data_IF_346380144956
#
_entry.id   IF_346380144956
#
_cell.length_a   1.000
_cell.length_b   1.000
_cell.length_c   1.000
_cell.angle_alpha   90.00
_cell.angle_beta   90.00
_cell.angle_gamma   90.00
#
_symmetry.space_group_name_H-M   'P 1'
#
loop_
_entity.id
_entity.type
_entity.pdbx_description
1 polymer ?
#
# COMPACT_ATOMS: atom_id res chain seq x y z
N UNK A 1 -29.61 -52.48 -27.33
CA UNK A 1 -28.71 -53.29 -27.88
C UNK A 1 -27.32 -52.41 -27.58
N UNK A 2 -26.55 -52.64 -26.75
CA UNK A 2 -25.07 -53.31 -26.79
C UNK A 2 -24.45 -52.91 -27.58
N UNK A 3 -23.32 -52.27 -27.33
CA UNK A 3 -21.76 -53.28 -26.70
C UNK A 3 -20.95 -51.51 -25.91
N UNK A 4 -20.36 -51.99 -24.93
CA UNK A 4 -19.29 -52.61 -23.99
C UNK A 4 -18.02 -52.49 -24.94
N UNK A 5 -17.12 -51.83 -24.24
CA UNK A 5 -15.49 -52.82 -24.46
C UNK A 5 -15.12 -51.54 -23.45
N UNK A 6 -13.89 -52.15 -22.32
CA UNK A 6 -13.23 -51.97 -21.60
C UNK A 6 -11.98 -52.14 -22.63
N UNK A 7 -10.91 -51.49 -21.94
CA UNK A 7 -9.29 -51.94 -21.52
C UNK A 7 -8.69 -51.25 -20.83
N UNK A 8 -8.09 -51.98 -19.96
CA UNK A 8 -7.00 -51.92 -19.08
C UNK A 8 -5.42 -52.05 -19.76
N UNK A 9 -4.55 -51.51 -19.10
CA UNK A 9 -3.10 -52.10 -19.81
C UNK A 9 -2.48 -51.14 -18.65
N UNK A 10 -1.81 -51.00 -17.28
CA UNK A 10 -0.63 -52.65 -16.59
C UNK A 10 0.27 -51.13 -16.23
N UNK A 11 0.83 -51.15 -15.21
CA UNK A 11 1.79 -50.77 -14.40
C UNK A 11 2.62 -51.26 -14.99
N UNK A 12 3.86 -50.48 -14.99
CA UNK A 12 5.58 -51.29 -14.59
C UNK A 12 6.41 -50.08 -13.92
N UNK A 13 6.42 -50.88 -12.78
CA UNK A 13 7.74 -50.50 -11.67
C UNK A 13 8.90 -50.94 -12.15
N UNK A 14 10.01 -49.94 -12.27
CA UNK A 14 11.69 -50.15 -12.19
C UNK A 14 12.54 -49.88 -11.16
N UNK A 15 12.48 -50.13 -9.99
CA UNK A 15 13.43 -50.56 -9.16
C UNK A 15 15.02 -50.26 -9.53
N UNK A 16 15.78 -49.30 -9.11
CA UNK A 16 17.41 -50.04 -9.42
C UNK A 16 17.65 -49.20 -8.29
N UNK A 17 18.46 -49.82 -7.42
CA UNK A 17 19.08 -49.64 -6.03
C UNK A 17 20.92 -49.31 -6.58
N UNK A 18 21.87 -48.81 -6.11
CA UNK A 18 23.12 -48.81 -6.08
C UNK A 18 23.74 -47.71 -5.35
N UNK A 19 24.03 -48.28 -4.24
CA UNK A 19 24.80 -48.10 -2.76
C UNK A 19 26.43 -47.65 -3.05
N UNK A 20 26.40 -47.07 -2.17
CA UNK A 20 27.75 -46.70 -1.39
C UNK A 20 29.43 -46.57 -2.14
N UNK A 21 30.15 -46.24 -1.66
CA UNK A 21 31.49 -46.36 -0.78
C UNK A 21 31.80 -45.28 0.12
N UNK A 22 32.18 -45.49 1.42
CA UNK A 22 32.98 -44.90 2.90
C UNK A 22 34.10 -44.37 2.07
N UNK A 23 35.17 -43.15 2.30
CA UNK A 23 36.57 -43.42 3.05
C UNK A 23 36.42 -42.54 3.95
N UNK A 24 36.74 -42.84 5.45
CA UNK A 24 37.38 -41.94 6.52
C UNK A 24 39.12 -41.96 6.37
N UNK A 25 39.23 -40.78 5.91
CA UNK A 25 41.06 -41.18 7.14
C UNK A 25 40.97 -40.30 7.72
N UNK A 26 41.41 -40.61 9.22
CA UNK A 26 41.69 -39.95 10.38
C UNK A 26 43.52 -39.07 10.33
N UNK A 27 43.00 -38.63 11.92
CA UNK A 27 45.02 -38.36 12.21
C UNK A 27 45.63 -37.11 11.43
N UNK A 28 45.58 -36.52 12.76
CA UNK A 28 47.05 -35.85 13.00
C UNK A 28 46.99 -34.68 13.99
N UNK A 29 47.19 -34.78 15.73
CA UNK A 29 47.25 -34.34 16.39
C UNK A 29 48.77 -33.71 16.60
N UNK A 30 49.35 -32.67 17.00
CA UNK A 30 50.12 -31.94 17.51
C UNK A 30 49.92 -30.29 18.35
N UNK A 31 50.43 -30.22 19.69
CA UNK A 31 50.41 -29.52 20.16
C UNK A 31 52.01 -28.87 19.74
N UNK A 32 51.63 -27.38 20.11
CA UNK A 32 53.05 -27.09 20.81
C UNK A 32 52.90 -25.31 20.61
N UNK A 33 52.63 -24.63 22.13
CA UNK A 33 53.60 -23.80 22.81
C UNK A 33 53.65 -22.54 22.32
N UNK A 34 53.41 -21.69 23.28
CA UNK A 34 53.12 -20.11 23.51
C UNK A 34 54.45 -19.03 22.86
N UNK A 35 53.98 -18.05 22.79
CA UNK A 35 55.15 -17.15 22.68
C UNK A 35 54.51 -15.71 22.54
N UNK A 36 54.28 -14.77 23.47
CA UNK A 36 54.09 -13.43 24.05
C UNK A 36 54.76 -12.79 22.95
N UNK A 37 54.03 -11.91 22.24
CA UNK A 37 54.65 -10.82 21.66
C UNK A 37 53.26 -9.91 21.38
N UNK A 38 53.48 -8.58 22.82
CA UNK A 38 52.83 -7.24 22.67
C UNK A 38 53.00 -6.57 21.35
N UNK A 39 52.32 -6.00 20.51
CA UNK A 39 52.23 -4.83 19.78
C UNK A 39 51.26 -4.07 19.47
N UNK A 40 50.78 -3.16 19.46
CA UNK A 40 49.38 -2.30 19.25
C UNK A 40 49.48 -2.22 17.67
N UNK A 41 47.97 -2.39 17.75
CA UNK A 41 47.21 -1.42 16.51
C UNK A 41 45.99 -1.74 16.28
N UNK A 42 45.14 -0.21 16.47
CA UNK A 42 43.84 -0.81 15.65
C UNK A 42 42.72 -1.71 15.72
N UNK A 43 41.95 -1.70 16.74
CA UNK A 43 40.50 -2.33 16.08
C UNK A 43 39.70 -1.57 15.31
N UNK A 44 39.51 -2.12 14.36
CA UNK A 44 38.39 -2.29 13.10
C UNK A 44 36.93 -2.94 13.76
N UNK A 45 36.31 -2.09 14.43
CA UNK A 45 34.98 -2.30 15.36
C UNK A 45 33.87 -2.53 14.31
N UNK A 46 33.49 -3.16 13.96
CA UNK A 46 32.41 -3.78 13.04
C UNK A 46 31.32 -3.31 13.71
N UNK A 47 30.69 -2.26 14.16
CA UNK A 47 29.34 -1.33 14.43
C UNK A 47 28.44 -2.19 13.83
N UNK A 48 27.67 -3.55 14.72
CA UNK A 48 26.27 -3.63 14.06
C UNK A 48 25.58 -2.55 14.71
N UNK A 49 25.35 -1.98 14.07
CA UNK A 49 24.37 -0.53 14.09
C UNK A 49 23.19 -1.20 14.97
N UNK A 50 22.20 -1.84 15.82
CA UNK A 50 20.91 -1.65 15.91
C UNK A 50 20.29 -0.42 15.83
N UNK A 51 19.72 -0.15 14.67
CA UNK A 51 18.89 1.52 14.84
C UNK A 51 18.17 1.35 15.55
N UNK A 52 18.55 2.29 16.61
CA UNK A 52 17.54 2.72 17.17
C UNK A 52 16.69 4.02 16.63
N UNK A 53 16.07 4.17 16.22
CA UNK A 53 15.06 4.85 15.39
C UNK A 53 15.15 6.53 16.52
N UNK A 54 15.72 7.22 15.93
CA UNK A 54 15.80 8.75 15.84
C UNK A 54 15.99 9.22 14.15
N UNK A 55 14.73 8.76 13.34
CA UNK A 55 14.38 9.36 12.06
C UNK A 55 14.25 10.65 11.77
N UNK A 56 16.04 11.75 11.36
CA UNK A 56 15.50 13.00 11.40
C UNK A 56 14.35 12.83 10.07
N UNK A 57 13.78 13.97 10.25
CA UNK A 57 12.70 14.63 9.40
C UNK A 57 13.22 14.32 8.00
N UNK A 58 14.38 15.23 7.88
CA UNK A 58 15.21 14.82 6.35
C UNK A 58 15.45 13.59 6.09
N UNK A 59 15.72 13.22 6.66
CA UNK A 59 15.90 11.25 6.58
C UNK A 59 14.36 10.60 5.92
N UNK A 60 13.10 10.91 6.32
CA UNK A 60 12.17 10.98 5.82
C UNK A 60 11.37 11.36 4.47
N UNK A 61 11.60 12.57 4.65
CA UNK A 61 11.53 13.00 3.08
C UNK A 61 12.45 13.23 1.99
N UNK A 62 13.91 12.81 2.17
CA UNK A 62 14.96 12.65 0.81
C UNK A 62 15.38 11.32 0.98
N UNK A 63 15.62 10.75 2.04
CA UNK A 63 16.62 9.30 2.05
C UNK A 63 15.57 7.96 3.02
N UNK A 64 14.94 7.43 2.25
CA UNK A 64 14.11 6.81 3.28
C UNK A 64 14.63 5.26 2.41
N UNK A 65 14.90 4.31 2.79
CA UNK A 65 15.24 3.00 2.18
C UNK A 65 14.98 1.91 3.17
N UNK A 66 14.40 0.42 2.65
CA UNK A 66 13.94 -0.89 3.69
C UNK A 66 14.18 -1.95 2.30
N UNK A 67 14.95 -2.76 2.90
CA UNK A 67 15.39 -4.10 2.31
C UNK A 67 15.27 -5.12 3.34
N UNK A 68 14.29 -6.01 3.73
CA UNK A 68 13.78 -6.93 4.45
C UNK A 68 12.65 -8.17 3.66
N UNK A 69 13.22 -9.40 4.38
CA UNK A 69 12.70 -10.47 4.09
C UNK A 69 11.14 -10.60 4.38
N UNK A 70 9.84 -10.64 3.72
CA UNK A 70 8.48 -10.35 3.95
C UNK A 70 8.11 -11.74 4.12
N UNK A 71 7.82 -12.35 5.48
CA UNK A 71 7.84 -13.69 5.38
C UNK A 71 6.32 -14.19 5.62
N UNK A 72 5.26 -13.25 5.33
CA UNK A 72 4.07 -13.77 5.13
C UNK A 72 3.72 -14.46 3.97
N UNK A 73 2.64 -15.51 4.33
CA UNK A 73 2.96 -16.51 3.29
C UNK A 73 2.31 -16.67 1.83
N UNK A 74 1.80 -15.71 2.33
CA UNK A 74 1.52 -14.93 0.24
C UNK A 74 2.37 -13.61 -0.43
N UNK A 75 3.49 -13.92 0.19
CA UNK A 75 4.74 -12.96 -0.26
C UNK A 75 5.92 -13.70 -0.64
N UNK A 76 6.88 -14.52 0.76
CA UNK A 76 7.64 -15.03 0.69
C UNK A 76 8.55 -14.52 0.33
N UNK A 77 8.89 -13.14 0.07
CA UNK A 77 10.12 -12.41 -1.14
C UNK A 77 10.42 -11.23 -0.03
N UNK A 78 11.40 -10.91 -0.77
CA UNK A 78 11.89 -9.36 -0.16
C UNK A 78 11.65 -8.33 -0.37
N UNK A 79 10.81 -7.40 0.21
CA UNK A 79 10.49 -6.01 -0.01
C UNK A 79 11.44 -5.09 -0.20
N UNK A 80 11.50 -4.51 -1.30
CA UNK A 80 12.51 -3.05 -1.00
C UNK A 80 11.98 -2.13 -1.66
N UNK A 81 12.73 -1.12 -1.25
CA UNK A 81 12.10 0.00 -1.55
C UNK A 81 13.45 1.48 -1.10
N UNK A 82 13.55 2.52 -2.04
CA UNK A 82 14.83 3.35 -1.72
C UNK A 82 13.91 4.65 -2.35
N UNK A 83 14.17 5.86 -1.29
CA UNK A 83 13.56 6.81 -1.90
C UNK A 83 15.10 7.88 -1.64
N UNK A 84 15.26 9.01 -2.51
CA UNK A 84 16.19 9.52 -2.58
C UNK A 84 15.73 11.02 -3.16
N UNK A 85 16.53 12.24 -3.22
CA UNK A 85 15.88 12.93 -3.87
C UNK A 85 17.75 13.95 -4.42
N UNK A 86 17.23 14.65 -6.17
CA UNK A 86 18.25 15.48 -6.72
C UNK A 86 17.84 16.65 -6.93
N UNK A 87 18.33 17.22 -6.76
CA UNK A 87 17.98 19.19 -7.22
C UNK A 87 16.29 19.37 -6.63
N UNK A 88 15.14 18.87 -7.27
CA UNK A 88 14.09 19.49 -7.17
C UNK A 88 13.06 18.21 -7.28
N UNK A 89 13.23 17.21 -7.26
CA UNK A 89 12.70 15.98 -7.06
C UNK A 89 13.46 14.70 -6.45
N UNK A 90 12.21 14.29 -6.23
CA UNK A 90 11.89 12.91 -5.27
C UNK A 90 11.94 11.98 -6.00
N UNK A 91 13.04 10.58 -5.69
CA UNK A 91 12.56 10.03 -6.70
C UNK A 91 12.30 8.57 -5.73
N UNK A 92 11.70 7.32 -6.10
CA UNK A 92 11.43 6.30 -5.30
C UNK A 92 11.73 4.99 -6.38
N UNK A 93 12.98 3.86 -6.08
CA UNK A 93 12.81 2.60 -7.14
C UNK A 93 12.15 1.88 -5.89
N UNK A 94 11.56 1.22 -6.18
CA UNK A 94 11.00 -0.31 -5.72
C UNK A 94 10.19 -1.57 -6.12
N UNK A 95 10.04 -2.38 -5.57
CA UNK A 95 9.56 -3.97 -6.17
C UNK A 95 7.87 -4.03 -5.83
N UNK A 96 7.43 -3.28 -5.04
CA UNK A 96 5.95 -2.77 -4.72
C UNK A 96 5.78 -3.73 -3.60
N UNK A 97 6.18 -4.85 -3.29
CA UNK A 97 5.99 -5.77 -1.95
C UNK A 97 6.24 -5.37 -0.75
N UNK A 98 4.74 -5.10 0.18
CA UNK A 98 4.75 -4.22 1.43
C UNK A 98 5.69 -4.89 2.29
N UNK A 99 6.09 -4.23 3.45
CA UNK A 99 6.82 -4.40 4.26
C UNK A 99 6.18 -5.03 5.23
N UNK A 100 5.11 -4.81 5.51
CA UNK A 100 4.42 -5.72 6.62
C UNK A 100 3.51 -6.77 6.20
N UNK A 101 2.87 -7.71 7.32
CA UNK A 101 2.13 -8.69 6.80
C UNK A 101 0.54 -8.30 6.21
N UNK A 102 0.52 -9.42 5.38
CA UNK A 102 -0.79 -9.06 4.22
C UNK A 102 -1.48 -10.21 4.79
N UNK A 103 -2.65 -10.07 3.91
CA UNK A 103 -3.72 -11.41 3.93
C UNK A 103 -3.62 -12.79 3.10
N UNK A 104 -4.21 -13.54 2.75
CA UNK A 104 -3.76 -14.71 2.36
C UNK A 104 -4.61 -14.36 0.73
N UNK A 105 -3.65 -14.26 -0.44
CA UNK A 105 -3.77 -14.41 -1.71
C UNK A 105 -3.26 -15.35 -2.35
N UNK A 106 -3.81 -16.65 -3.24
CA UNK A 106 -4.73 -15.67 -3.79
C UNK A 106 -6.10 -16.06 -2.60
N UNK A 107 -7.28 -15.79 -2.44
CA UNK A 107 -8.48 -15.68 -2.08
C UNK A 107 -9.77 -15.91 -2.99
N UNK A 108 -10.79 -16.66 -2.01
CA UNK A 108 -11.87 -16.50 -2.98
C UNK A 108 -12.73 -15.45 -4.12
N UNK A 109 -12.32 -14.38 -3.48
CA UNK A 109 -12.68 -13.12 -4.32
C UNK A 109 -11.51 -12.12 -4.76
N UNK A 110 -10.81 -12.53 -4.49
CA UNK A 110 -9.05 -12.21 -5.34
C UNK A 110 -8.42 -13.69 -5.85
N UNK A 111 -7.84 -14.25 -7.00
CA UNK A 111 -7.80 -15.04 -7.69
C UNK A 111 -5.96 -14.32 -7.44
N UNK A 112 -5.55 -13.29 -7.55
CA UNK A 112 -4.62 -13.03 -7.84
C UNK A 112 -3.52 -13.04 -7.22
N UNK A 113 -1.54 -13.25 -7.60
CA UNK A 113 -0.56 -13.10 -6.21
C UNK A 113 -0.20 -12.75 -6.34
N UNK A 114 0.49 -12.31 -4.96
CA UNK A 114 1.33 -10.83 -5.35
C UNK A 114 2.79 -11.54 -5.87
N UNK A 115 2.88 -10.17 -6.61
CA UNK A 115 4.64 -10.66 -7.54
C UNK A 115 4.94 -9.22 -7.42
N UNK A 116 6.58 -9.14 -7.23
CA UNK A 116 7.24 -8.21 -7.83
C UNK A 116 6.90 -7.49 -8.58
N UNK A 117 6.66 -5.80 -8.69
CA UNK A 117 6.62 -4.85 -9.44
C UNK A 117 8.21 -4.15 -10.25
N UNK A 118 7.91 -3.54 -11.27
CA UNK A 118 9.15 -2.13 -11.42
C UNK A 118 8.32 -1.16 -10.46
N UNK A 119 8.75 -0.58 -9.46
CA UNK A 119 7.93 0.77 -9.73
C UNK A 119 9.45 1.77 -9.34
N UNK A 120 9.41 2.87 -10.48
CA UNK A 120 10.38 3.64 -10.70
C UNK A 120 9.47 5.29 -10.93
N UNK A 121 9.27 5.78 -10.35
CA UNK A 121 8.39 6.90 -9.55
C UNK A 121 9.08 8.38 -9.40
N UNK A 122 8.73 9.17 -9.88
CA UNK A 122 8.96 10.87 -9.62
C UNK A 122 8.42 11.72 -9.26
N UNK A 123 8.62 12.55 -7.78
CA UNK A 123 7.51 13.97 -7.72
C UNK A 123 8.34 15.20 -7.30
N UNK A 124 7.53 16.11 -7.53
CA UNK A 124 8.43 17.71 -7.48
C UNK A 124 8.59 17.49 -5.57
N UNK A 125 10.09 18.17 -5.23
CA UNK A 125 9.97 18.39 -3.97
C UNK A 125 9.56 19.57 -3.24
N UNK A 126 8.57 20.83 -4.72
CA UNK A 126 8.28 22.00 -4.65
C UNK A 126 7.08 21.80 -4.76
N UNK A 127 5.93 20.93 -4.57
CA UNK A 127 4.57 21.20 -5.41
C UNK A 127 3.79 22.52 -4.64
N UNK A 128 3.04 22.83 -5.88
CA UNK A 128 2.35 23.74 -5.79
C UNK A 128 0.58 23.88 -6.02
N UNK A 129 0.20 24.28 -5.00
CA UNK A 129 -1.30 23.92 -5.28
C UNK A 129 -2.01 25.10 -6.07
N UNK A 130 -2.91 24.31 -6.70
CA UNK A 130 -3.89 24.66 -7.90
C UNK A 130 -5.21 25.25 -7.40
N UNK A 131 -5.28 25.74 -8.27
CA UNK A 131 -6.88 26.78 -7.60
C UNK A 131 -8.30 25.24 -8.52
N UNK A 132 -7.52 24.64 -9.06
CA UNK A 132 -8.44 23.44 -10.00
C UNK A 132 -8.09 22.05 -9.53
N UNK A 133 -8.49 20.81 -9.11
CA UNK A 133 -8.11 19.84 -9.15
C UNK A 133 -8.08 18.83 -10.30
N UNK A 134 -7.62 17.98 -10.28
CA UNK A 134 -7.62 16.54 -10.84
C UNK A 134 -8.08 15.60 -10.44
N UNK A 135 -8.63 14.78 -11.33
CA UNK A 135 -9.27 13.26 -11.15
C UNK A 135 -8.02 12.66 -11.44
N UNK A 136 -8.05 11.54 -10.34
CA UNK A 136 -6.92 10.55 -10.23
C UNK A 136 -7.89 9.06 -9.34
N UNK A 137 -7.01 7.73 -9.61
CA UNK A 137 -7.66 6.67 -9.37
C UNK A 137 -7.91 6.01 -10.63
N UNK A 138 -7.99 4.39 -10.64
CA UNK A 138 -8.35 4.03 -11.43
C UNK A 138 -7.65 4.02 -13.01
N UNK A 139 -8.16 4.14 -14.07
CA UNK A 139 -8.13 4.42 -15.31
C UNK A 139 -7.26 6.03 -15.71
N UNK A 140 -7.13 6.45 -14.69
CA UNK A 140 -7.14 8.19 -14.69
C UNK A 140 -5.30 7.92 -14.00
N UNK A 141 -4.75 7.10 -13.54
CA UNK A 141 -3.48 6.53 -12.77
C UNK A 141 -3.51 6.63 -11.27
N UNK A 142 -2.22 6.34 -10.85
CA UNK A 142 -1.97 6.11 -9.52
C UNK A 142 -1.97 7.23 -8.76
N UNK A 143 -2.84 7.32 -7.51
CA UNK A 143 -2.48 8.52 -6.28
C UNK A 143 -1.54 9.32 -5.75
N UNK A 144 -0.81 7.80 -5.88
CA UNK A 144 1.05 7.95 -5.04
C UNK A 144 1.55 6.88 -4.78
N UNK A 145 2.14 6.92 -4.17
CA UNK A 145 3.05 5.95 -3.47
C UNK A 145 3.47 6.20 -1.81
N UNK A 146 3.63 5.07 -1.16
CA UNK A 146 3.64 4.50 0.12
C UNK A 146 4.85 4.77 0.22
N UNK A 147 5.48 4.95 1.29
CA UNK A 147 7.16 5.22 1.65
C UNK A 147 7.63 3.48 1.33
N UNK A 148 6.69 2.51 1.74
CA UNK A 148 7.45 0.86 1.08
C UNK A 148 7.21 0.73 -0.38
N UNK A 149 7.02 1.44 -0.86
CA UNK A 149 6.75 1.23 -2.50
C UNK A 149 5.88 0.85 -2.91
N UNK A 150 4.79 0.83 -2.30
CA UNK A 150 3.17 -0.59 -3.08
C UNK A 150 2.34 0.79 -3.19
N UNK A 151 2.08 1.23 -4.88
CA UNK A 151 0.95 2.38 -4.67
C UNK A 151 -0.37 2.11 -4.42
N UNK A 152 -0.56 3.53 -4.18
CA UNK A 152 -1.71 3.81 -3.74
C UNK A 152 -3.19 3.58 -5.21
N UNK A 153 -3.93 3.05 -5.26
CA UNK A 153 -4.98 2.78 -6.33
C UNK A 153 -6.30 3.05 -5.71
N UNK A 154 -6.93 4.03 -5.04
CA UNK A 154 -8.39 3.89 -5.02
C UNK A 154 -9.25 3.60 -5.36
N UNK A 155 -9.15 3.86 -7.02
CA UNK A 155 -10.49 3.33 -8.49
C UNK A 155 -10.60 1.45 -8.01
N UNK A 156 -11.98 1.38 -8.45
CA UNK A 156 -12.01 0.18 -8.78
C UNK A 156 -12.20 0.03 -10.22
N UNK A 157 -11.70 -1.84 -10.97
CA UNK A 157 -12.26 -1.77 -12.19
C UNK A 157 -14.11 -2.27 -12.41
N UNK A 158 -14.84 -2.03 -10.86
CA UNK A 158 -15.73 -2.55 -11.47
C UNK A 158 -16.95 -1.71 -11.25
N UNK A 159 -17.62 -2.26 -12.23
CA UNK A 159 -19.15 -1.15 -12.49
C UNK A 159 -20.69 -1.67 -12.67
N UNK A 160 -21.81 -1.13 -12.66
CA UNK A 160 -23.34 -1.47 -12.80
C UNK A 160 -23.39 -0.45 -13.72
N UNK A 161 -24.62 -0.91 -14.82
CA UNK A 161 -25.48 -0.48 -16.12
C UNK A 161 -26.35 0.51 -15.16
N UNK A 162 -27.29 1.55 -15.76
CA UNK A 162 -28.02 2.30 -15.56
C UNK A 162 -29.55 1.42 -15.32
N UNK A 163 -30.02 1.41 -13.94
CA UNK A 163 -31.26 0.72 -13.87
C UNK A 163 -31.52 -0.94 -13.91
N UNK A 164 -30.04 -1.32 -14.24
CA UNK A 164 -30.55 -2.99 -14.27
C UNK A 164 -29.18 -3.57 -13.38
N UNK A 165 -29.84 -4.53 -12.39
CA UNK A 165 -28.75 -5.67 -12.01
C UNK A 165 -27.69 -6.21 -12.64
N UNK A 166 -26.86 -5.46 -13.92
CA UNK A 166 -26.13 -6.10 -14.81
C UNK A 166 -24.95 -5.42 -13.87
N UNK A 167 -24.02 -6.07 -13.11
CA UNK A 167 -22.47 -5.78 -12.78
C UNK A 167 -21.50 -6.45 -13.06
N UNK A 168 -20.09 -5.56 -13.35
CA UNK A 168 -18.98 -6.25 -13.84
C UNK A 168 -18.20 -6.06 -13.10
N UNK A 169 -17.08 -7.04 -12.34
CA UNK A 169 -16.50 -6.69 -11.24
C UNK A 169 -14.76 -6.73 -11.93
N UNK A 170 -14.45 -6.97 -13.15
CA UNK A 170 -13.76 -6.59 -14.36
C UNK A 170 -13.26 -5.55 -15.39
N UNK A 171 -14.24 -4.69 -15.24
CA UNK A 171 -14.36 -3.76 -16.00
C UNK A 171 -15.48 -2.37 -15.75
N UNK A 172 -14.93 -1.53 -16.44
CA UNK A 172 -15.79 0.14 -15.91
C UNK A 172 -16.72 0.43 -17.08
N UNK A 173 -17.02 -0.83 -17.59
CA UNK A 173 -17.93 -0.31 -18.91
C UNK A 173 -19.33 0.82 -19.02
N UNK A 174 -19.96 0.39 -17.07
CA UNK A 174 -20.83 0.51 -16.48
C UNK A 174 -21.00 2.22 -16.01
N UNK A 175 -21.76 2.49 -16.15
CA UNK A 175 -22.05 3.96 -15.34
C UNK A 175 -21.73 4.74 -13.94
N UNK A 176 -22.11 3.14 -13.43
CA UNK A 176 -21.85 3.22 -11.42
C UNK A 176 -20.68 2.29 -11.19
N UNK A 177 -19.37 3.09 -10.70
CA UNK A 177 -18.54 2.48 -10.28
C UNK A 177 -18.54 2.00 -9.26
N UNK A 178 -18.03 0.10 -8.82
CA UNK A 178 -18.24 0.05 -7.21
C UNK A 178 -16.86 0.47 -6.59
N UNK A 179 -17.65 1.30 -5.40
CA UNK A 179 -16.59 0.78 -4.71
C UNK A 179 -15.64 -0.56 -3.58
N UNK A 180 -14.47 -0.09 -3.60
CA UNK A 180 -13.77 -1.19 -3.17
C UNK A 180 -14.35 -1.35 -1.57
N UNK A 181 -14.56 -0.18 -0.93
CA UNK A 181 -14.62 -0.18 0.46
C UNK A 181 -15.87 0.05 0.53
N UNK A 182 -16.13 0.25 2.53
CA UNK A 182 -17.55 0.81 2.37
C UNK A 182 -18.95 -0.06 2.46
N UNK A 183 -18.95 -1.24 1.63
CA UNK A 183 -20.06 -1.29 0.83
C UNK A 183 -19.66 -3.40 1.36
N UNK A 184 -21.08 -4.08 1.57
CA UNK A 184 -20.89 -5.13 1.82
C UNK A 184 -21.43 -6.07 0.43
N UNK A 185 -21.96 -5.12 -0.65
CA UNK A 185 -22.90 -5.83 -1.51
C UNK A 185 -21.77 -6.78 -2.63
N UNK A 186 -20.46 -6.29 -2.69
CA UNK A 186 -19.38 -6.90 -3.91
C UNK A 186 -18.13 -7.04 -2.93
N UNK A 187 -17.34 -8.11 -2.76
CA UNK A 187 -15.98 -8.35 -2.13
C UNK A 187 -14.84 -8.11 -3.54
N UNK A 188 -14.21 -7.71 -3.02
CA UNK A 188 -12.66 -7.64 -3.85
C UNK A 188 -11.56 -8.19 -2.95
N UNK A 189 -11.88 -9.06 -1.98
CA UNK A 189 -11.02 -9.93 -1.41
C UNK A 189 -9.88 -9.22 -0.55
N UNK A 190 -10.49 -7.90 -0.24
CA UNK A 190 -9.27 -6.59 0.39
C UNK A 190 -8.85 -7.47 1.87
N UNK A 191 -7.83 -7.65 2.26
CA UNK A 191 -6.85 -7.93 3.54
C UNK A 191 -7.46 -6.34 4.68
N UNK A 192 -6.78 -7.09 5.72
CA UNK A 192 -6.65 -6.30 6.87
C UNK A 192 -6.07 -4.80 6.65
N UNK A 193 -5.08 -4.19 5.45
CA UNK A 193 -4.35 -3.52 4.92
C UNK A 193 -5.52 -2.68 4.31
N UNK A 194 -6.58 -2.65 4.19
CA UNK A 194 -7.74 -2.28 2.76
C UNK A 194 -6.64 -2.58 1.45
N UNK A 195 -6.29 -3.89 1.09
CA UNK A 195 -5.37 -3.63 -0.19
C UNK A 195 -6.10 -5.28 -0.64
N UNK A 196 -5.83 -5.60 -2.12
CA UNK A 196 -5.48 -6.86 -2.49
C UNK A 196 -5.11 -6.67 -3.34
N UNK A 197 -4.88 -7.58 -4.78
CA UNK A 197 -3.86 -7.73 -5.53
C UNK A 197 -4.51 -7.55 -7.04
N UNK A 198 -4.27 -6.90 -7.89
CA UNK A 198 -4.38 -6.60 -9.26
C UNK A 198 -3.96 -7.94 -10.68
N UNK A 199 -4.47 -8.20 -11.32
CA UNK A 199 -4.39 -9.53 -12.33
C UNK A 199 -2.83 -9.40 -12.71
N UNK A 200 -1.61 -8.36 -12.68
CA UNK A 200 -0.67 -8.39 -12.93
C UNK A 200 0.03 -9.05 -11.66
N UNK A 201 -0.60 -9.01 -10.67
CA UNK A 201 0.56 -9.69 -9.21
C UNK A 201 0.59 -8.37 -8.28
N UNK A 202 0.13 -7.29 -9.23
CA UNK A 202 0.36 -5.43 -8.29
C UNK A 202 -0.22 -5.48 -6.76
N UNK A 203 0.00 -5.62 -5.45
CA UNK A 203 -0.56 -5.32 -4.47
C UNK A 203 -0.61 -3.80 -3.86
N UNK A 204 -1.64 -3.34 -3.82
CA UNK A 204 -2.52 -2.09 -3.54
C UNK A 204 -3.24 -1.34 -2.54
N UNK A 205 -2.86 -0.53 -1.86
CA UNK A 205 -3.95 -0.53 -0.98
C UNK A 205 -5.63 0.73 -1.89
N UNK A 206 -6.19 0.53 -1.25
CA UNK A 206 -7.39 1.23 -1.07
C UNK A 206 -7.91 2.22 0.08
N UNK A 207 -7.52 1.73 1.06
CA UNK A 207 -7.47 2.36 1.76
C UNK A 207 -6.52 2.54 3.49
N UNK A 208 -6.72 2.91 4.55
CA UNK A 208 -5.17 3.09 5.45
C UNK A 208 -4.56 1.62 5.56
N UNK A 209 -3.36 1.85 4.86
CA UNK A 209 -2.40 0.74 5.21
C UNK A 209 -1.93 0.24 6.68
N UNK A 210 -2.83 -0.26 7.59
CA UNK A 210 -2.61 -0.35 8.55
C UNK A 210 -1.70 -1.42 9.37
N UNK A 211 -0.48 -1.94 8.15
CA UNK A 211 0.14 -2.39 8.89
C UNK A 211 1.55 -1.96 8.66
N UNK A 212 1.47 -0.87 7.47
CA UNK A 212 2.30 0.10 7.60
C UNK A 212 2.46 1.09 8.27
N UNK A 213 1.01 1.62 9.10
CA UNK A 213 0.96 2.89 10.04
C UNK A 213 1.55 2.48 11.15
N UNK A 214 1.28 1.13 11.38
CA UNK A 214 1.72 0.46 12.43
C UNK A 214 3.47 0.10 12.83
N UNK A 215 3.96 -0.50 11.46
CA UNK A 215 5.41 0.08 11.45
C UNK A 215 5.99 1.30 11.88
N UNK A 216 5.40 1.98 11.23
CA UNK A 216 5.90 3.41 11.44
C UNK A 216 5.37 4.45 12.78
N UNK A 217 5.06 3.69 13.90
CA UNK A 217 4.47 3.46 15.40
C UNK A 217 3.46 4.60 15.10
N UNK A 218 2.52 4.47 14.00
CA UNK A 218 1.40 5.75 14.04
C UNK A 218 0.44 5.08 15.06
N UNK A 219 -0.42 6.22 15.82
CA UNK A 219 -1.08 6.01 16.74
C UNK A 219 -1.79 7.46 17.17
N UNK A 220 -3.08 7.32 18.36
CA UNK A 220 -3.35 8.68 18.57
C UNK A 220 -2.86 9.68 18.70
N UNK A 221 -1.17 9.41 19.05
CA UNK A 221 -0.35 10.72 19.68
C UNK A 221 0.18 10.80 18.42
N UNK A 222 0.48 10.49 17.37
CA UNK A 222 1.38 11.02 16.50
C UNK A 222 0.44 11.18 15.03
N UNK A 223 1.23 12.43 14.17
CA UNK A 223 0.21 12.72 13.02
C UNK A 223 1.51 12.03 12.01
N UNK A 224 1.34 10.64 11.24
CA UNK A 224 2.35 9.85 10.80
C UNK A 224 2.33 9.79 9.17
N UNK A 225 3.23 10.46 8.40
CA UNK A 225 3.37 10.21 7.29
C UNK A 225 3.81 9.32 6.78
N UNK A 226 3.13 8.35 5.87
CA UNK A 226 2.30 7.33 4.91
C UNK A 226 3.29 7.29 3.47
N UNK A 227 3.10 8.59 2.79
CA UNK A 227 2.84 8.26 1.09
C UNK A 227 3.34 9.86 0.82
N UNK A 228 3.64 9.78 -0.33
CA UNK A 228 3.76 11.03 -1.48
C UNK A 228 2.71 10.75 -2.43
N UNK A 229 1.95 11.95 -2.76
CA UNK A 229 0.71 12.06 -3.79
C UNK A 229 1.53 12.03 -5.15
N UNK A 230 0.72 12.10 -6.35
CA UNK A 230 1.49 11.62 -7.67
C UNK A 230 1.68 13.39 -7.61
N UNK A 231 1.26 14.28 -7.41
CA UNK A 231 1.37 15.81 -7.61
C UNK A 231 2.72 16.31 -6.33
N UNK A 232 3.15 15.60 -5.55
CA UNK A 232 4.38 15.18 -4.39
C UNK A 232 3.65 16.37 -3.82
N UNK A 233 2.59 16.62 -2.74
CA UNK A 233 2.11 17.07 -1.49
C UNK A 233 1.88 15.25 -0.96
N UNK A 234 2.07 15.67 0.70
CA UNK A 234 2.14 14.31 1.64
C UNK A 234 0.94 13.82 1.98
N UNK A 235 0.80 12.44 1.74
CA UNK A 235 -0.27 12.18 2.20
C UNK A 235 0.39 11.69 4.25
N UNK A 236 -0.68 11.78 4.69
CA UNK A 236 -0.97 11.23 6.47
C UNK A 236 -2.02 10.26 6.79
N UNK A 237 -1.44 9.33 7.52
CA UNK A 237 -2.47 8.60 8.18
C UNK A 237 -3.59 9.25 9.11
N UNK A 238 -4.48 8.78 9.64
CA UNK A 238 -6.02 9.20 9.97
C UNK A 238 -5.69 11.19 11.06
N UNK A 239 -4.67 10.79 11.58
CA UNK A 239 -4.21 11.87 12.86
C UNK A 239 -4.24 13.36 12.56
N UNK A 240 -4.20 14.19 12.82
CA UNK A 240 -3.73 15.85 12.38
C UNK A 240 -4.35 16.67 13.65
N UNK A 241 -3.87 16.94 12.93
CA UNK A 241 -3.85 18.92 14.55
C UNK A 241 -5.18 19.12 14.28
N UNK A 242 -6.07 19.29 15.57
CA UNK A 242 -7.09 19.70 16.03
C UNK A 242 -7.37 21.32 15.00
N UNK A 243 -6.37 22.18 15.16
CA UNK A 243 -5.98 23.39 14.14
C UNK A 243 -4.95 23.18 13.64
N UNK A 244 -5.54 23.55 12.45
CA UNK A 244 -4.52 22.98 10.97
C UNK A 244 -3.25 24.09 10.75
N UNK A 245 -3.24 25.01 11.71
CA UNK A 245 -2.32 25.72 12.16
C UNK A 245 -1.66 25.99 13.28
N UNK A 246 -1.71 25.09 14.51
CA UNK A 246 -1.40 24.89 15.66
C UNK A 246 -0.47 23.49 15.68
N UNK A 247 0.84 23.60 15.74
CA UNK A 247 1.52 22.28 15.95
C UNK A 247 0.84 21.97 17.96
N UNK A 248 0.84 22.93 18.08
CA UNK A 248 0.51 22.48 19.81
C UNK A 248 -0.86 22.09 20.00
N UNK A 249 -1.72 22.18 19.01
CA UNK A 249 -2.87 21.53 19.54
C UNK A 249 -3.44 20.12 19.49
N UNK A 250 -4.39 19.32 20.24
CA UNK A 250 -4.19 17.99 19.96
C UNK A 250 -4.68 17.17 18.82
N UNK A 251 -3.71 16.30 18.63
CA UNK A 251 -4.41 15.50 17.90
C UNK A 251 -6.01 14.59 17.46
N UNK A 252 -6.38 15.11 16.20
CA UNK A 252 -7.46 13.83 16.62
C UNK A 252 -7.90 13.37 14.93
N UNK A 253 -8.72 12.07 14.95
CA UNK A 253 -9.05 11.84 13.95
C UNK A 253 -9.55 13.16 13.04
N UNK A 254 -8.94 13.13 11.77
CA UNK A 254 -9.43 13.75 10.46
C UNK A 254 -10.93 13.04 9.76
N UNK A 255 -12.21 13.89 9.75
CA UNK A 255 -13.13 13.65 9.22
C UNK A 255 -13.35 14.18 7.65
N UNK A 256 -13.35 13.16 6.85
CA UNK A 256 -13.72 13.59 5.14
C UNK A 256 -14.92 14.30 5.33
N UNK A 257 -14.99 14.67 4.14
CA UNK A 257 -16.60 15.77 4.32
C UNK A 257 -17.27 15.37 2.74
N UNK A 258 -17.60 14.31 2.93
CA UNK A 258 -18.04 13.49 1.62
C UNK A 258 -19.57 12.58 2.65
N UNK A 259 -20.65 12.77 1.87
CA UNK A 259 -21.50 12.05 2.53
C UNK A 259 -22.38 11.82 1.74
N UNK A 260 -23.54 10.28 2.23
CA UNK A 260 -24.21 10.07 1.10
C UNK A 260 -25.09 11.06 0.39
N UNK A 261 -25.33 11.28 -1.13
CA UNK A 261 -26.00 12.10 -1.92
C UNK A 261 -27.60 11.92 -1.08
N UNK A 262 -28.31 12.95 -1.40
CA UNK A 262 -29.51 12.99 -0.63
C UNK A 262 -30.36 12.76 -1.51
N UNK A 263 -30.30 12.81 -2.80
CA UNK A 263 -31.02 12.68 -3.74
C UNK A 263 -30.63 11.11 -4.92
N UNK A 264 -31.68 10.22 -4.80
CA UNK A 264 -30.84 9.42 -5.83
C UNK A 264 -31.70 9.35 -6.97
N UNK A 265 -30.63 9.12 -7.58
CA UNK A 265 -31.06 9.46 -9.23
C UNK A 265 -32.04 8.12 -9.91
N UNK A 266 -33.07 8.69 -10.91
CA UNK A 266 -34.40 7.53 -11.20
C UNK A 266 -33.48 6.19 -12.30
N UNK A 267 -32.12 6.36 -12.95
CA UNK A 267 -31.01 5.40 -13.38
C UNK A 267 -30.06 4.80 -12.72
N UNK A 268 -30.25 5.04 -11.19
CA UNK A 268 -29.14 4.68 -10.37
C UNK A 268 -29.96 2.99 -9.98
N UNK A 269 -29.04 1.57 -9.86
CA UNK A 269 -29.37 0.61 -9.47
C UNK A 269 -30.35 0.69 -8.25
N UNK A 270 -30.99 -0.43 -7.74
CA UNK A 270 -31.86 -0.60 -7.08
C UNK A 270 -31.26 -0.52 -5.72
N UNK A 271 -31.64 0.51 -4.96
CA UNK A 271 -31.10 0.84 -3.76
C UNK A 271 -31.46 -0.81 -2.49
N UNK A 272 -32.31 -0.82 -2.83
CA UNK A 272 -32.84 -2.25 -1.64
C UNK A 272 -32.15 -3.33 -2.80
N UNK A 273 -31.15 -3.53 -3.95
CA UNK A 273 -30.09 -4.56 -3.70
C UNK A 273 -29.01 -4.12 -3.60
N UNK A 274 -28.58 -3.01 -4.10
CA UNK A 274 -27.24 -1.80 -3.76
C UNK A 274 -27.88 -0.52 -2.72
N UNK A 275 -27.20 -0.86 -1.31
CA UNK A 275 -27.53 -0.05 -0.71
C UNK A 275 -26.72 1.51 -1.31
N UNK A 276 -27.14 2.67 -0.24
CA UNK A 276 -26.15 3.96 -0.61
C UNK A 276 -24.45 3.31 0.10
N UNK A 277 -23.58 4.06 -0.61
CA UNK A 277 -22.32 3.80 -0.59
C UNK A 277 -21.90 2.78 -1.17
N UNK A 278 -22.74 2.30 -2.07
CA UNK A 278 -22.09 0.45 -3.34
C UNK A 278 -21.10 1.12 -4.26
N UNK A 279 -21.42 2.19 -4.67
CA UNK A 279 -21.18 3.00 -5.93
C UNK A 279 -20.32 4.52 -5.18
N UNK A 280 -19.70 4.75 -6.21
CA UNK A 280 -18.74 5.97 -6.66
C UNK A 280 -19.86 7.21 -5.94
N UNK A 281 -20.56 7.28 -6.98
CA UNK A 281 -21.40 8.42 -7.51
C UNK A 281 -22.66 8.32 -6.35
N UNK A 282 -23.12 7.37 -5.05
CA UNK A 282 -23.72 7.66 -3.93
C UNK A 282 -23.01 8.48 -2.88
N UNK A 283 -22.01 9.07 -3.37
CA UNK A 283 -21.18 10.33 -2.29
C UNK A 283 -20.80 11.43 -3.04
N UNK A 284 -21.30 12.60 -2.36
CA UNK A 284 -21.41 14.32 -2.62
C UNK A 284 -20.79 14.70 -1.34
N UNK A 285 -19.36 15.72 -2.14
CA UNK A 285 -18.78 16.45 -1.00
C UNK A 285 -19.67 17.84 -1.06
N UNK A 286 -19.42 17.79 0.96
CA UNK A 286 -20.62 18.59 1.32
C UNK A 286 -19.24 19.54 2.19
N UNK A 287 -19.31 21.12 1.33
CA UNK A 287 -17.85 21.60 2.14
C UNK A 287 -18.46 21.73 3.68
N UNK A 288 -17.73 21.49 4.53
CA UNK A 288 -17.37 22.31 5.99
C UNK A 288 -18.37 21.39 6.24
N UNK A 289 -18.52 20.01 6.06
CA UNK A 289 -19.22 18.69 7.10
C UNK A 289 -18.32 17.73 7.64
N UNK A 290 -17.22 18.13 7.15
CA UNK A 290 -16.05 17.42 7.72
C UNK A 290 -14.67 18.14 7.87
N UNK A 291 -13.56 17.58 7.85
CA UNK A 291 -12.06 18.67 8.39
C UNK A 291 -11.62 18.58 7.16
N UNK A 292 -11.63 18.22 6.20
CA UNK A 292 -10.91 18.40 4.62
C UNK A 292 -11.92 18.78 3.39
N UNK A 293 -10.87 19.06 2.07
CA UNK A 293 -11.57 19.32 1.65
C UNK A 293 -12.30 18.06 0.18
N UNK A 294 -12.48 18.65 -1.16
CA UNK A 294 -13.16 17.78 -2.04
C UNK A 294 -11.68 16.83 -2.34
N UNK A 295 -10.62 17.36 -2.34
CA UNK A 295 -9.30 16.08 -2.65
C UNK A 295 -9.32 15.20 -0.83
N UNK A 296 -9.98 14.90 -0.09
CA UNK A 296 -9.38 14.67 1.03
C UNK A 296 -8.15 15.08 1.61
N UNK A 297 -7.87 16.38 1.53
CA UNK A 297 -6.66 17.42 2.27
C UNK A 297 -6.85 18.65 3.17
N UNK A 298 -6.26 19.39 3.42
CA UNK A 298 -6.17 20.68 3.60
C UNK A 298 -4.50 21.46 3.74
N UNK A 299 -5.06 22.46 4.03
CA UNK A 299 -3.06 23.41 4.49
C UNK A 299 -3.62 23.31 5.90
N UNK A 300 -1.97 22.79 6.35
CA UNK A 300 -1.85 23.59 7.66
C UNK A 300 0.01 22.49 7.92
N UNK A 301 -0.25 22.82 9.40
CA UNK A 301 1.60 21.98 9.64
C UNK A 301 1.47 21.14 10.10
N UNK A 302 2.80 20.18 9.77
CA UNK A 302 2.89 18.61 10.20
C UNK A 302 4.38 18.73 11.03
N UNK A 303 4.66 17.36 11.32
CA UNK A 303 5.86 17.69 12.11
C UNK A 303 7.05 17.87 10.98
N UNK A 304 6.68 17.41 9.37
CA UNK A 304 7.81 17.34 8.50
C UNK A 304 7.43 18.76 8.04
N UNK A 305 6.99 19.56 8.00
CA UNK A 305 6.55 20.76 7.70
C UNK A 305 5.69 21.79 8.50
N UNK A 306 6.70 22.51 9.62
CA UNK A 306 6.46 23.31 10.56
C UNK A 306 5.58 24.59 10.04
N UNK A 307 6.17 25.15 8.98
CA UNK A 307 5.58 26.33 8.47
C UNK A 307 4.26 26.07 7.59
N UNK A 308 3.78 24.66 7.32
CA UNK A 308 2.19 24.56 6.71
C UNK A 308 2.88 24.04 5.58
N UNK A 309 1.76 23.17 4.98
CA UNK A 309 2.10 22.40 3.48
C UNK A 309 0.84 22.22 3.41
N UNK A 310 0.24 22.22 1.98
CA UNK A 310 -1.40 21.48 1.89
C UNK A 310 -1.25 20.03 1.71
N UNK A 311 -1.34 19.16 2.28
CA UNK A 311 -1.40 17.67 2.19
C UNK A 311 -2.75 17.05 2.73
N UNK A 312 -2.48 15.49 2.49
CA UNK A 312 -4.20 14.62 1.77
C UNK A 312 -3.86 14.19 3.60
N UNK A 313 -4.96 13.12 3.99
CA UNK A 313 -5.21 12.20 4.49
C UNK A 313 -5.43 11.21 3.81
N UNK A 314 -5.15 9.46 4.56
CA UNK A 314 -6.04 8.76 4.84
C UNK A 314 -7.25 8.45 6.06
N UNK A 315 -8.27 8.67 5.14
CA UNK A 315 -9.15 8.59 6.43
C UNK A 315 -10.08 7.28 6.79
N UNK A 316 -10.67 6.59 7.40
CA UNK A 316 -11.18 5.89 7.98
C UNK A 316 -12.72 5.51 7.19
N UNK A 317 -13.16 6.86 6.38
CA UNK A 317 -14.52 6.38 5.79
C UNK A 317 -13.82 7.54 4.35
N UNK A 318 -14.88 7.28 3.46
CA UNK A 318 -14.35 7.35 2.41
C UNK A 318 -14.68 8.92 2.06
N UNK A 319 -13.72 8.70 1.19
CA UNK A 319 -13.26 8.83 0.31
C UNK A 319 -11.69 7.23 0.32
N UNK A 320 -11.55 7.49 1.85
CA UNK A 320 -10.79 6.68 2.49
C UNK A 320 -8.98 7.23 1.92
N UNK A 321 -8.83 7.29 0.52
CA UNK A 321 -7.11 7.81 0.15
C UNK A 321 -8.27 9.06 -1.02
N UNK A 322 -7.71 9.99 -1.04
CA UNK A 322 -8.31 11.39 -2.24
C UNK A 322 -8.80 10.75 -3.13
N UNK A 323 -10.02 11.21 -3.90
CA UNK A 323 -9.82 10.98 -5.62
C UNK A 323 -9.40 11.71 -6.18
N UNK A 324 -8.70 12.94 -5.85
CA UNK A 324 -8.29 13.76 -6.76
C UNK A 324 -7.16 14.55 -6.45
N UNK A 325 -6.46 14.91 -6.82
CA UNK A 325 -5.00 16.06 -6.38
C UNK A 325 -4.97 17.81 -6.31
N UNK A 326 -4.39 18.47 -6.14
CA UNK A 326 -5.02 20.19 -5.96
C UNK A 326 -3.38 20.39 -6.51
N UNK A 327 -2.65 19.82 -6.54
CA UNK A 327 -0.68 20.12 -7.20
C UNK A 327 -0.92 19.81 -8.37
N UNK A 328 -0.13 20.81 -9.28
CA UNK A 328 0.33 20.43 -10.44
C UNK A 328 0.89 19.00 -10.94
N UNK A 329 0.15 18.31 -11.94
CA UNK A 329 1.49 16.96 -12.30
C UNK A 329 2.20 17.19 -13.06
#
# INVERSE_FOLDING_TARGET
MNHSLSNKIKLLKISLLSAAIFSIVACGSDEQSLKTVTDESTLSSSNSTTATGSSSTEQVLCEYSYNEYNDSTSVQTTSSTDWACTGTTRYVVANGIPDHDVGTFPNPDNPNTISEQTVSESFTLTPIQSDTTTLMGGPRGVLGIVLNGVKIDAGTGGSCDDSVDNCSLGDNSGNWSIEALSQDTFSFGTDDNNAHVQPDGSYHYHGMPEGFVTLRGGNSSTMTLIAWAADGFPIYARYGYSTADDASSPLKEMTSSYQHISTVSDNRPSIEIYPLGTFVQDWEYVAGSGDLDECNGRFGVTPEFPQGIYHYYATDTYPFFQRCVKGEL
#
